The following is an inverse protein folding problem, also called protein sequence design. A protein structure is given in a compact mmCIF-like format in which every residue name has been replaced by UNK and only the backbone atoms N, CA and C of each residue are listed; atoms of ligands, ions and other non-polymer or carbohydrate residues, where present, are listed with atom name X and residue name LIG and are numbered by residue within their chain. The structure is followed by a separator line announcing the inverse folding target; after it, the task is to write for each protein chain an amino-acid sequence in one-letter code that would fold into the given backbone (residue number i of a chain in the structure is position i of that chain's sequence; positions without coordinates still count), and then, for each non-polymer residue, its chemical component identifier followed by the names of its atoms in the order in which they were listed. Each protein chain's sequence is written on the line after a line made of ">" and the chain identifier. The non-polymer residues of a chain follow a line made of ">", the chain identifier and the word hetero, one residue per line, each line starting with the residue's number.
data_IF_221327646398
#
_entry.id   IF_221327646398
#
_cell.length_a   1.000
_cell.length_b   1.000
_cell.length_c   1.000
_cell.angle_alpha   90.00
_cell.angle_beta   90.00
_cell.angle_gamma   90.00
#
_symmetry.space_group_name_H-M   'P 1'
#
loop_
_entity.id
_entity.type
_entity.pdbx_description
1 polymer ?
#
# COMPACT_ATOMS: atom_id res chain seq x y z
N UNK A 1 4.30 -16.15 -15.79
CA UNK A 1 4.05 -17.05 -14.36
C UNK A 1 5.77 -18.09 -14.76
N UNK A 2 6.14 -18.23 -16.02
CA UNK A 2 7.07 -19.11 -16.59
C UNK A 2 8.38 -18.61 -15.91
N UNK A 3 8.38 -17.49 -15.88
CA UNK A 3 9.93 -16.92 -15.45
C UNK A 3 10.30 -17.45 -13.30
N UNK A 4 9.07 -17.08 -12.69
CA UNK A 4 9.22 -16.92 -11.39
C UNK A 4 8.85 -18.51 -10.87
N UNK A 5 8.20 -18.94 -11.59
CA UNK A 5 8.43 -20.86 -10.56
C UNK A 5 9.57 -21.81 -10.58
N UNK A 6 10.28 -21.28 -11.68
CA UNK A 6 11.33 -22.06 -11.32
C UNK A 6 12.35 -21.75 -9.67
N UNK A 7 12.05 -20.43 -9.12
CA UNK A 7 12.26 -20.16 -7.85
C UNK A 7 11.50 -20.44 -6.49
N UNK A 8 10.44 -21.31 -7.11
CA UNK A 8 9.47 -21.01 -5.89
C UNK A 8 10.48 -22.58 -4.64
N UNK A 9 10.92 -23.47 -5.48
CA UNK A 9 11.40 -24.13 -4.06
C UNK A 9 12.44 -23.80 -3.22
N UNK A 10 13.53 -22.82 -4.03
CA UNK A 10 14.19 -22.06 -3.14
C UNK A 10 13.17 -20.89 -1.76
N UNK A 11 12.26 -20.14 -2.48
CA UNK A 11 11.52 -19.66 -1.37
C UNK A 11 10.47 -20.71 -0.48
N UNK A 12 9.84 -21.35 -0.99
CA UNK A 12 9.41 -22.58 0.31
C UNK A 12 9.99 -23.35 1.24
N UNK A 13 11.49 -23.16 0.60
CA UNK A 13 12.32 -24.41 1.15
C UNK A 13 12.69 -23.08 2.56
N UNK A 14 12.75 -21.86 2.50
CA UNK A 14 13.35 -20.81 2.84
C UNK A 14 12.58 -20.53 3.91
N UNK A 15 11.40 -20.88 3.88
CA UNK A 15 10.00 -20.19 4.89
C UNK A 15 9.70 -18.77 4.30
N UNK A 16 10.10 -18.26 3.06
CA UNK A 16 9.77 -16.88 2.66
C UNK A 16 8.43 -16.93 1.89
N UNK A 17 7.68 -15.98 1.52
CA UNK A 17 6.80 -15.36 0.91
C UNK A 17 7.59 -14.50 0.20
N UNK A 18 7.24 -14.56 -1.07
CA UNK A 18 7.43 -13.41 -2.48
C UNK A 18 6.19 -12.50 -2.19
N UNK A 19 6.15 -11.08 -1.77
CA UNK A 19 4.84 -10.18 -1.84
C UNK A 19 5.25 -9.51 -2.84
N UNK A 20 4.42 -9.23 -4.00
CA UNK A 20 4.26 -8.58 -5.28
C UNK A 20 3.15 -7.15 -5.10
N UNK A 21 4.17 -5.93 -5.23
CA UNK A 21 3.16 -5.06 -4.70
C UNK A 21 2.73 -4.46 -6.21
N UNK A 22 1.16 -3.76 -5.58
CA UNK A 22 0.16 -3.16 -6.77
C UNK A 22 0.79 -2.20 -7.26
N UNK A 23 0.68 -1.85 -8.33
CA UNK A 23 1.28 -0.67 -9.26
C UNK A 23 0.14 -0.26 -10.18
N UNK A 24 0.25 1.00 -10.54
CA UNK A 24 -0.59 1.49 -11.53
C UNK A 24 -0.04 0.64 -13.28
N UNK A 25 0.40 0.02 -13.51
CA UNK A 25 0.95 -0.68 -14.40
C UNK A 25 -0.09 -2.18 -14.81
N UNK A 26 -0.61 -2.45 -14.03
CA UNK A 26 -1.66 -3.36 -14.75
C UNK A 26 -2.75 -2.99 -13.24
N UNK A 27 -4.22 -3.78 -13.76
CA UNK A 27 -5.50 -3.45 -12.92
C UNK A 27 -5.28 -4.67 -11.97
N UNK A 28 -6.07 -4.29 -10.94
CA UNK A 28 -5.84 -5.32 -9.61
C UNK A 28 -6.52 -6.87 -9.88
N UNK A 29 -7.13 -6.56 -10.87
CA UNK A 29 -7.79 -8.06 -11.39
C UNK A 29 -6.85 -8.74 -11.98
N UNK A 30 -6.16 -8.21 -12.59
CA UNK A 30 -4.85 -8.75 -13.66
C UNK A 30 -3.46 -9.33 -12.89
N UNK A 31 -3.39 -8.20 -11.76
CA UNK A 31 -2.07 -8.90 -10.32
C UNK A 31 -3.09 -9.70 -9.75
N UNK A 32 -4.47 -10.11 -9.58
CA UNK A 32 -4.70 -10.93 -8.65
C UNK A 32 -4.80 -12.56 -9.67
N UNK A 33 -5.07 -12.37 -10.47
CA UNK A 33 -5.39 -13.27 -11.31
C UNK A 33 -3.77 -14.11 -11.39
N UNK A 34 -2.56 -13.29 -12.05
CA UNK A 34 -1.18 -13.39 -11.83
C UNK A 34 -0.86 -14.45 -10.21
N UNK A 35 -1.30 -13.26 -9.64
CA UNK A 35 -0.35 -14.12 -8.19
C UNK A 35 -1.12 -15.96 -7.96
N UNK A 36 -2.62 -15.67 -7.79
CA UNK A 36 -3.23 -16.81 -7.69
C UNK A 36 -2.86 -17.97 -8.40
N UNK A 37 -1.94 -17.62 -9.81
CA UNK A 37 -1.61 -19.00 -10.80
C UNK A 37 -0.40 -19.27 -10.12
N UNK A 38 0.40 -18.57 -9.50
CA UNK A 38 1.83 -18.68 -8.78
C UNK A 38 1.67 -19.65 -7.59
N UNK A 39 0.66 -19.84 -7.39
CA UNK A 39 0.22 -20.46 -5.21
C UNK A 39 0.61 -19.72 -4.26
N UNK A 40 1.02 -20.18 -3.26
CA UNK A 40 0.77 -19.65 -2.06
C UNK A 40 1.84 -19.24 -1.34
N UNK A 41 3.11 -19.66 -2.47
CA UNK A 41 4.36 -18.76 -1.96
C UNK A 41 4.49 -17.33 -2.38
N UNK A 42 3.61 -17.06 -3.40
CA UNK A 42 3.60 -15.39 -3.65
C UNK A 42 2.02 -14.92 -3.07
N UNK A 43 2.50 -13.84 -2.56
CA UNK A 43 1.20 -12.90 -1.84
C UNK A 43 1.04 -11.58 -2.40
N UNK A 44 0.47 -10.66 -2.12
CA UNK A 44 0.47 -9.47 -2.37
C UNK A 44 0.86 -8.34 -1.26
N UNK A 45 1.94 -7.37 -1.72
CA UNK A 45 2.08 -6.03 -0.93
C UNK A 45 1.18 -5.46 -1.77
N UNK A 46 -0.03 -5.30 -0.61
CA UNK A 46 -1.09 -3.78 -0.74
C UNK A 46 -0.39 -2.46 -0.68
N UNK A 47 -0.18 -2.12 -1.34
CA UNK A 47 -0.33 -0.25 -1.19
C UNK A 47 -1.41 0.54 -1.61
N UNK A 48 -1.76 1.35 -0.72
CA UNK A 48 -2.77 1.72 -0.73
C UNK A 48 -2.78 3.03 -1.52
N UNK A 49 -1.95 3.56 -2.18
CA UNK A 49 -2.03 4.63 -3.17
C UNK A 49 -1.86 4.63 -4.87
N UNK A 50 -0.88 3.22 -4.97
CA UNK A 50 -0.02 3.49 -6.12
C UNK A 50 -1.62 3.27 -7.18
N UNK A 51 -2.41 2.33 -7.37
CA UNK A 51 -3.60 2.11 -8.46
C UNK A 51 -4.51 3.20 -8.43
N UNK A 52 -4.11 4.46 -8.06
CA UNK A 52 -4.78 5.45 -8.83
C UNK A 52 -4.39 5.46 -10.10
N UNK A 53 -2.82 5.51 -10.29
CA UNK A 53 -2.49 5.70 -11.73
C UNK A 53 -3.54 4.60 -12.77
N UNK A 54 -3.73 3.38 -12.12
CA UNK A 54 -4.56 2.62 -13.20
C UNK A 54 -6.36 2.74 -12.95
N UNK A 55 -6.86 4.11 -12.64
CA UNK A 55 -8.05 4.55 -12.33
C UNK A 55 -8.85 4.05 -10.78
N UNK A 56 -8.30 2.89 -10.24
CA UNK A 56 -8.52 2.30 -9.40
C UNK A 56 -8.70 3.29 -7.32
N UNK A 57 -9.61 2.85 -7.33
CA UNK A 57 -9.54 3.65 -5.77
C UNK A 57 -9.35 2.46 -4.83
N UNK A 58 -9.03 3.25 -3.59
CA UNK A 58 -8.80 1.83 -2.28
C UNK A 58 -10.25 0.71 -2.08
N UNK A 59 -11.40 0.96 -2.65
CA UNK A 59 -12.27 0.09 -2.11
C UNK A 59 -12.02 -1.29 -3.04
N UNK A 60 -12.10 -0.87 -4.27
CA UNK A 60 -11.82 -1.86 -5.23
C UNK A 60 -10.46 -2.78 -5.25
N UNK A 61 -9.20 -1.93 -4.90
CA UNK A 61 -7.77 -2.87 -4.70
C UNK A 61 -7.91 -3.69 -3.28
N UNK A 62 -8.66 -3.36 -2.41
CA UNK A 62 -8.58 -3.87 -1.18
C UNK A 62 -9.89 -4.95 -1.43
N UNK A 63 -10.80 -5.18 -1.83
CA UNK A 63 -11.85 -5.97 -2.85
C UNK A 63 -11.56 -7.20 -3.42
N UNK A 64 -10.28 -6.70 -4.21
CA UNK A 64 -10.30 -7.47 -5.07
C UNK A 64 -7.94 -8.59 -4.63
N UNK A 65 -7.23 -7.50 -3.55
CA UNK A 65 -6.15 -7.72 -3.31
C UNK A 65 -6.34 -8.05 -1.89
N UNK A 66 -7.11 -7.35 -0.89
CA UNK A 66 -6.81 -8.09 0.27
C UNK A 66 -7.13 -9.09 0.86
N UNK A 67 -7.88 -10.29 -0.01
CA UNK A 67 -7.71 -11.59 0.06
C UNK A 67 -6.21 -12.16 -0.21
N UNK A 68 -5.46 -11.60 -0.82
CA UNK A 68 -4.39 -12.26 -1.23
C UNK A 68 -3.10 -11.67 -0.82
N UNK A 69 -3.43 -10.64 0.30
CA UNK A 69 -2.26 -9.26 1.02
C UNK A 69 -1.46 -10.16 1.93
N UNK A 70 -0.41 -9.88 2.34
CA UNK A 70 0.75 -10.72 2.99
C UNK A 70 1.54 -9.47 3.57
N UNK A 71 1.71 -8.81 3.04
CA UNK A 71 2.14 -7.19 3.81
C UNK A 71 1.43 -6.10 3.49
N UNK A 72 1.47 -5.04 4.16
CA UNK A 72 0.63 -3.71 3.61
C UNK A 72 1.60 -2.82 3.89
N UNK A 73 1.85 -1.84 2.90
CA UNK A 73 2.19 -0.59 2.48
C UNK A 73 1.40 0.60 2.69
N UNK A 74 1.28 1.18 3.47
CA UNK A 74 0.26 2.15 4.42
C UNK A 74 0.88 3.37 4.00
N UNK A 75 -0.06 4.27 3.17
CA UNK A 75 0.12 5.83 2.77
C UNK A 75 -1.16 6.42 2.58
N UNK A 76 -1.16 7.29 3.67
CA UNK A 76 -2.47 8.58 3.66
C UNK A 76 -2.08 9.40 2.47
N UNK A 77 -3.11 9.76 1.81
CA UNK A 77 -3.12 10.61 0.75
C UNK A 77 -4.24 11.37 0.56
N UNK A 78 -4.45 12.60 0.22
CA UNK A 78 -5.17 13.56 -0.37
C UNK A 78 -5.06 13.89 -1.61
N UNK A 79 -6.43 14.49 -2.32
CA UNK A 79 -6.57 15.18 -3.76
C UNK A 79 -6.83 16.33 -3.77
N UNK A 80 -6.33 17.26 -4.67
CA UNK A 80 -6.71 18.41 -4.98
C UNK A 80 -7.30 18.83 -5.99
N UNK A 81 -8.01 19.95 -6.41
CA UNK A 81 -7.99 20.07 -7.35
C UNK A 81 -7.13 21.41 -8.33
N UNK A 82 -6.39 21.09 -9.49
CA UNK A 82 -5.22 21.82 -9.71
C UNK A 82 -6.35 23.40 -9.48
N UNK A 83 -5.27 24.21 -9.60
CA UNK A 83 -5.44 25.66 -9.73
C UNK A 83 -6.19 25.95 -11.07
N UNK A 84 -6.18 25.89 -12.49
CA UNK A 84 -6.99 25.59 -13.13
C UNK A 84 -7.83 25.28 -13.66
N UNK A 85 -8.28 24.20 -12.35
CA UNK A 85 -9.48 23.79 -12.06
C UNK A 85 -10.13 22.26 -13.07
N UNK A 86 -8.96 22.09 -14.34
CA UNK A 86 -8.53 21.08 -14.81
C UNK A 86 -7.75 19.96 -14.96
N UNK A 87 -8.21 19.34 -13.43
CA UNK A 87 -7.32 17.83 -12.95
C UNK A 87 -7.26 17.59 -11.82
N UNK A 88 -6.68 17.09 -11.27
CA UNK A 88 -6.41 16.41 -10.00
C UNK A 88 -4.79 16.49 -9.32
N UNK A 89 -4.57 16.73 -8.40
CA UNK A 89 -2.96 16.60 -7.79
C UNK A 89 -3.55 15.19 -6.64
N UNK A 90 -2.43 14.02 -6.20
CA UNK A 90 -2.71 12.97 -5.04
C UNK A 90 -1.59 13.37 -4.95
N UNK A 91 -1.79 13.74 -3.58
CA UNK A 91 -0.41 14.37 -2.83
C UNK A 91 -0.46 13.07 -1.32
N UNK A 92 0.56 12.79 -0.86
CA UNK A 92 0.93 12.10 0.49
C UNK A 92 0.47 12.82 1.79
N UNK A 93 -0.12 12.91 3.03
CA UNK A 93 -0.22 12.80 4.07
C UNK A 93 0.18 11.98 5.56
N UNK A 94 0.40 12.84 6.77
CA UNK A 94 0.86 11.51 7.79
C UNK A 94 -0.45 11.06 7.85
N UNK A 95 -0.58 9.81 8.81
CA UNK A 95 -1.36 8.50 8.43
C UNK A 95 -2.41 9.25 9.47
N UNK A 96 -3.88 9.01 8.75
CA UNK A 96 -5.00 9.67 9.62
C UNK A 96 -5.20 11.21 9.23
N UNK A 97 -4.11 11.80 8.93
CA UNK A 97 -4.60 13.43 8.56
C UNK A 97 -4.87 13.79 6.57
N UNK A 98 -5.11 12.18 6.11
CA UNK A 98 -5.39 12.44 4.52
C UNK A 98 -6.67 11.72 4.27
N UNK A 99 -7.06 11.20 3.44
CA UNK A 99 -8.51 10.99 3.18
C UNK A 99 -8.40 9.09 3.08
N UNK A 100 -7.80 8.61 3.40
CA UNK A 100 -7.66 6.93 3.58
C UNK A 100 -8.34 6.41 4.89
N UNK A 101 -9.60 5.80 4.62
CA UNK A 101 -9.93 5.52 5.91
C UNK A 101 -9.43 4.17 6.92
N UNK A 102 -8.07 4.39 7.48
CA UNK A 102 -7.35 3.25 7.72
C UNK A 102 -8.28 2.48 8.93
N UNK A 103 -8.62 2.90 10.00
CA UNK A 103 -9.64 1.85 10.59
C UNK A 103 -10.68 0.82 9.46
N UNK A 104 -11.30 1.46 8.90
CA UNK A 104 -11.72 0.15 7.69
C UNK A 104 -10.76 -0.62 7.27
N UNK A 105 -9.72 -0.05 6.45
CA UNK A 105 -8.53 -0.52 5.78
C UNK A 105 -8.21 -2.14 6.85
N UNK A 106 -7.94 -1.89 7.85
CA UNK A 106 -7.79 -3.01 8.52
C UNK A 106 -8.12 -3.74 9.38
N UNK A 107 -9.35 -2.87 8.90
CA UNK A 107 -11.02 -3.87 9.64
C UNK A 107 -11.02 -5.06 8.62
N UNK A 108 -11.28 -4.85 7.04
CA UNK A 108 -10.73 -5.32 6.04
C UNK A 108 -10.07 -6.63 5.64
N UNK A 109 -8.95 -6.20 6.03
CA UNK A 109 -7.66 -6.75 5.91
C UNK A 109 -8.00 -8.41 7.12
N UNK A 110 -8.42 -7.70 8.26
CA UNK A 110 -8.26 -8.90 9.31
C UNK A 110 -10.12 -9.37 8.74
N UNK A 111 -10.49 -9.26 8.23
CA UNK A 111 -11.94 -9.99 7.97
C UNK A 111 -11.40 -11.31 6.69
N UNK A 112 -10.75 -10.61 6.23
CA UNK A 112 -10.02 -11.77 5.09
C UNK A 112 -8.53 -12.70 5.84
N UNK A 113 -9.03 -12.53 7.16
CA UNK A 113 -8.27 -13.21 7.76
C UNK A 113 -6.49 -12.99 7.59
N UNK A 114 -6.34 -11.18 7.26
CA UNK A 114 -4.66 -11.24 7.18
C UNK A 114 -4.08 -10.03 8.23
N UNK A 115 -3.52 -10.94 8.69
CA UNK A 115 -2.81 -10.34 10.18
C UNK A 115 -1.32 -10.30 9.38
N UNK A 116 -0.70 -8.45 8.77
CA UNK A 116 0.04 -8.52 7.97
C UNK A 116 0.73 -7.03 8.45
N UNK A 117 2.51 -7.49 8.18
CA UNK A 117 3.34 -6.23 8.50
C UNK A 117 2.99 -5.24 8.10
N UNK A 118 2.56 -4.22 8.60
CA UNK A 118 1.78 -2.48 8.25
C UNK A 118 3.53 -1.76 8.21
N UNK A 119 3.98 -1.09 6.60
CA UNK A 119 5.10 -0.47 6.45
C UNK A 119 4.37 0.65 6.40
N UNK A 120 4.98 1.73 7.05
CA UNK A 120 4.69 2.89 6.72
C UNK A 120 5.43 3.81 5.47
N UNK A 121 4.72 3.82 4.52
CA UNK A 121 5.65 4.58 3.31
C UNK A 121 4.93 5.77 2.95
N UNK A 122 5.75 7.29 3.30
CA UNK A 122 5.27 8.77 3.10
C UNK A 122 5.41 8.69 1.75
N UNK A 123 4.59 9.71 0.90
CA UNK A 123 4.95 10.42 0.05
C UNK A 123 5.09 12.28 0.32
N UNK A 124 5.97 12.05 1.30
CA UNK A 124 6.17 13.61 1.51
C UNK A 124 6.40 14.90 0.57
N UNK A 125 5.73 15.91 0.26
CA UNK A 125 6.06 16.60 -0.73
C UNK A 125 7.49 17.29 -0.13
N UNK A 126 8.17 17.54 -1.42
CA UNK A 126 9.64 18.60 -0.54
C UNK A 126 9.30 19.98 -0.33
N UNK A 127 10.33 20.08 0.36
CA UNK A 127 10.16 21.81 1.31
C UNK A 127 10.98 22.13 0.01
N UNK A 128 11.25 23.78 0.55
CA UNK A 128 12.20 24.70 -0.37
C UNK A 128 13.88 24.32 -0.43
N UNK A 129 13.92 23.72 0.87
CA UNK A 129 15.49 23.03 0.80
C UNK A 129 15.60 22.01 1.74
N UNK A 130 16.24 21.19 1.49
CA UNK A 130 16.89 19.55 1.59
C UNK A 130 16.55 19.23 3.65
N UNK A 131 16.93 20.61 3.85
CA UNK A 131 16.87 20.31 5.34
C UNK A 131 15.46 20.25 5.87
N UNK A 132 14.69 21.49 5.53
CA UNK A 132 13.53 21.10 5.39
C UNK A 132 12.71 20.17 5.17
N UNK A 133 12.78 19.44 4.34
CA UNK A 133 12.06 18.20 3.72
C UNK A 133 12.51 16.94 4.79
N UNK A 134 13.75 16.65 5.01
CA UNK A 134 14.32 15.81 6.44
C UNK A 134 13.44 16.13 7.52
N UNK A 135 13.61 17.06 7.93
CA UNK A 135 12.96 17.47 9.08
C UNK A 135 11.48 17.32 9.04
N UNK A 136 10.37 17.85 7.98
CA UNK A 136 8.77 16.76 7.73
C UNK A 136 9.09 15.45 8.01
N UNK A 137 9.76 15.46 6.77
CA UNK A 137 9.67 13.37 6.95
C UNK A 137 9.89 12.88 8.12
N UNK A 138 11.01 13.52 9.21
CA UNK A 138 10.55 13.04 10.01
C UNK A 138 9.49 13.26 10.79
N UNK A 139 9.02 14.21 10.77
CA UNK A 139 8.30 15.00 12.24
C UNK A 139 7.05 13.87 11.54
N UNK A 140 6.71 13.87 9.90
CA UNK A 140 5.54 13.20 9.34
C UNK A 140 5.61 11.52 9.97
N UNK A 141 6.71 10.67 9.94
CA UNK A 141 6.96 9.62 10.06
C UNK A 141 6.88 9.77 11.38
N UNK A 142 6.97 10.12 12.48
CA UNK A 142 6.48 9.86 13.92
C UNK A 142 5.03 10.08 14.03
N UNK A 143 4.51 11.41 13.82
CA UNK A 143 3.54 11.71 13.93
C UNK A 143 2.10 10.23 13.64
N UNK A 144 2.61 9.70 12.36
CA UNK A 144 2.18 8.67 11.65
C UNK A 144 2.31 7.57 12.34
N UNK A 145 3.58 7.04 12.82
CA UNK A 145 3.36 5.96 13.69
C UNK A 145 2.58 6.07 14.72
N UNK A 146 2.76 6.90 15.55
CA UNK A 146 1.48 7.31 17.12
C UNK A 146 0.31 7.55 16.53
N UNK A 147 -0.17 7.33 15.18
CA UNK A 147 -1.54 7.04 15.22
C UNK A 147 -1.46 5.91 14.49
N UNK A 148 -1.01 5.52 13.80
CA UNK A 148 -1.20 3.89 13.47
C UNK A 148 -1.02 3.12 14.33
N UNK A 149 -0.18 3.39 15.82
CA UNK A 149 -0.10 2.64 16.77
C UNK A 149 -1.32 2.91 17.76
N UNK A 150 -2.35 3.45 17.84
CA UNK A 150 -3.57 3.27 18.04
C UNK A 150 -4.46 2.71 17.47
N UNK A 151 -4.45 2.36 16.38
CA UNK A 151 -5.33 1.23 15.53
C UNK A 151 -4.54 -0.21 15.67
N UNK A 152 -3.32 -0.33 15.45
CA UNK A 152 -2.26 -1.42 15.73
C UNK A 152 -1.57 -1.62 16.95
N UNK A 153 -2.23 -1.89 17.82
CA UNK A 153 -1.32 -2.01 18.85
C UNK A 153 -0.45 -3.10 19.17
N UNK A 154 0.50 -3.55 20.02
CA UNK A 154 1.61 -4.74 20.08
C UNK A 154 0.77 -5.85 20.69
#
# INVERSE_FOLDING_TARGET
>A
MALLHPLRSEFEDAGVTLAIENHDRFYVSQLAEMVRGLGNWVGICLDTVNSFGALEGPQEVVDVLGPLTVNLHFKDFTIFRASHMMGFMVEGRPAGLGKLDAPWLLAELKRYGRDCNTILELWTPPEDTLEATILKEQRWAEESIHYLRTLIPD
#
